data_IF_402833086825
#
_entry.id   IF_402833086825
#
_cell.length_a   1.000
_cell.length_b   1.000
_cell.length_c   1.000
_cell.angle_alpha   90.00
_cell.angle_beta   90.00
_cell.angle_gamma   90.00
#
_symmetry.space_group_name_H-M   'P 1'
#
loop_
_entity.id
_entity.type
_entity.pdbx_description
1 polymer ?
#
# COMPACT_ATOMS: atom_id res chain seq x y z
N UNK A 1 -26.05 -1.33 6.71
CA UNK A 1 -25.17 -0.40 7.77
C UNK A 1 -23.99 -0.56 8.12
N UNK A 2 -23.18 -1.91 8.01
CA UNK A 2 -22.12 -2.06 8.16
C UNK A 2 -20.97 -1.01 7.85
N UNK A 3 -21.49 -0.65 6.26
CA UNK A 3 -20.57 0.12 5.70
C UNK A 3 -20.38 1.48 6.20
N UNK A 4 -21.15 1.95 6.40
CA UNK A 4 -20.98 3.59 7.54
C UNK A 4 -19.84 3.71 8.40
N UNK A 5 -20.41 2.64 9.38
CA UNK A 5 -18.73 2.20 10.72
C UNK A 5 -17.67 1.94 9.85
N UNK A 6 -17.25 1.46 8.46
CA UNK A 6 -16.40 1.76 8.27
C UNK A 6 -15.70 2.63 7.36
N UNK A 7 -16.78 3.34 6.68
CA UNK A 7 -16.00 4.78 6.07
C UNK A 7 -15.67 5.49 7.08
N UNK A 8 -16.04 5.69 8.54
CA UNK A 8 -15.91 6.84 9.41
C UNK A 8 -14.45 6.34 10.36
N UNK A 9 -14.40 4.69 10.16
CA UNK A 9 -13.38 4.38 10.83
C UNK A 9 -12.03 4.35 9.34
N UNK A 10 -12.19 4.54 8.34
CA UNK A 10 -11.17 4.92 7.52
C UNK A 10 -10.56 6.34 7.33
N UNK A 11 -11.99 7.09 7.31
CA UNK A 11 -11.70 8.61 7.59
C UNK A 11 -10.47 8.72 8.78
N UNK A 12 -10.71 8.45 9.85
CA UNK A 12 -10.14 8.36 10.74
C UNK A 12 -8.36 8.22 10.90
N UNK A 13 -8.76 7.43 10.13
CA UNK A 13 -7.39 6.72 10.23
C UNK A 13 -6.62 7.43 9.10
N UNK A 14 -7.71 8.11 7.93
CA UNK A 14 -6.98 9.18 7.11
C UNK A 14 -6.40 10.60 7.95
N UNK A 15 -6.78 10.93 8.84
CA UNK A 15 -6.96 11.90 9.67
C UNK A 15 -5.35 11.72 10.76
N UNK A 16 -4.75 10.39 10.72
CA UNK A 16 -3.92 10.41 11.62
C UNK A 16 -2.42 10.79 10.97
N UNK A 17 -2.22 10.56 9.63
CA UNK A 17 -1.55 11.24 8.70
C UNK A 17 -1.60 10.85 7.13
N UNK A 18 -1.17 11.73 6.43
CA UNK A 18 -0.80 11.79 5.04
C UNK A 18 -0.39 10.60 4.41
N UNK A 19 0.57 9.98 5.26
CA UNK A 19 1.87 8.78 4.60
C UNK A 19 0.92 7.68 5.03
N UNK A 20 0.92 6.54 4.40
CA UNK A 20 0.17 5.10 4.77
C UNK A 20 1.06 4.26 5.62
N UNK A 21 2.18 3.98 5.52
CA UNK A 21 2.67 3.47 6.74
C UNK A 21 2.49 4.05 8.16
N UNK A 22 2.40 5.45 8.20
CA UNK A 22 2.05 6.06 9.42
C UNK A 22 0.57 5.50 10.16
N UNK A 23 -0.32 5.13 9.42
CA UNK A 23 -1.46 4.55 10.08
C UNK A 23 -1.52 3.82 11.23
N UNK A 24 -2.31 4.09 12.18
CA UNK A 24 -2.45 2.95 13.11
C UNK A 24 -2.76 1.73 12.74
N UNK A 25 -3.76 2.26 11.46
CA UNK A 25 -4.13 0.95 10.61
C UNK A 25 -4.62 0.60 9.26
N UNK A 26 -3.58 -0.02 9.14
CA UNK A 26 -3.58 -0.26 7.68
C UNK A 26 -4.73 -1.57 6.80
N UNK A 27 -5.47 -1.14 6.12
CA UNK A 27 -6.39 -1.71 5.74
C UNK A 27 -6.44 -2.16 3.93
N UNK A 28 -5.83 -1.46 3.39
CA UNK A 28 -5.15 -1.99 1.80
C UNK A 28 -4.16 -3.06 2.27
N UNK A 29 -4.63 -4.39 1.51
CA UNK A 29 -3.57 -5.65 1.41
C UNK A 29 -2.58 -5.16 0.95
N UNK A 30 -2.27 -4.82 0.02
CA UNK A 30 -1.31 -4.13 -1.08
C UNK A 30 -0.26 -3.09 -0.24
N UNK A 31 -0.39 -2.41 0.60
CA UNK A 31 -0.35 -1.54 1.60
C UNK A 31 0.50 -2.54 2.85
N UNK A 32 -0.56 -3.22 3.58
CA UNK A 32 0.31 -4.38 4.48
C UNK A 32 1.25 -5.56 4.16
N UNK A 33 0.81 -5.62 3.41
CA UNK A 33 2.47 -6.78 2.20
C UNK A 33 3.50 -6.21 2.17
N UNK A 34 3.05 -4.93 1.89
CA UNK A 34 4.16 -3.99 1.28
C UNK A 34 5.46 -3.98 2.68
N UNK A 35 4.80 -3.61 3.70
CA UNK A 35 4.88 -3.08 5.25
C UNK A 35 5.80 -4.40 5.75
N UNK A 36 5.20 -5.42 5.50
CA UNK A 36 5.69 -6.77 5.96
C UNK A 36 6.82 -7.58 5.27
N UNK A 37 6.64 -7.41 3.59
CA UNK A 37 7.65 -7.42 3.34
C UNK A 37 8.74 -6.63 3.41
N UNK A 38 9.09 -4.86 3.05
CA UNK A 38 9.85 -4.59 3.33
C UNK A 38 10.21 -4.27 4.22
N UNK A 39 9.89 -4.79 5.57
CA UNK A 39 9.97 -4.37 7.13
C UNK A 39 10.02 -3.19 7.33
N UNK A 40 9.33 -2.41 7.01
CA UNK A 40 8.60 -1.40 6.81
C UNK A 40 8.03 -0.52 7.99
N UNK A 41 7.69 -1.62 8.63
CA UNK A 41 6.74 -1.42 9.90
C UNK A 41 7.19 -0.48 10.93
N UNK A 42 5.98 0.65 11.42
CA UNK A 42 6.76 1.58 12.62
C UNK A 42 6.03 1.00 13.70
N UNK A 43 6.22 1.84 14.83
CA UNK A 43 5.47 1.52 16.41
C UNK A 43 3.96 1.94 16.06
N UNK A 44 3.81 2.73 15.11
CA UNK A 44 2.51 3.53 15.19
C UNK A 44 1.57 2.47 14.67
N UNK A 45 1.87 1.33 14.25
CA UNK A 45 0.69 -0.07 13.20
C UNK A 45 0.47 -0.78 14.23
N UNK A 46 -0.88 -0.75 14.63
CA UNK A 46 -1.41 -1.56 15.68
C UNK A 46 -2.27 -2.38 14.78
N UNK A 47 -2.47 -2.19 13.69
CA UNK A 47 -3.51 -2.97 13.25
C UNK A 47 -2.99 -3.77 11.42
N UNK A 48 -3.16 -4.55 11.20
CA UNK A 48 -2.82 -4.52 9.64
C UNK A 48 -4.13 -6.17 9.58
N UNK A 49 -4.31 -5.43 8.01
CA UNK A 49 -5.56 -6.82 6.87
C UNK A 49 -4.44 -7.36 5.80
N UNK A 50 -4.75 -8.52 6.37
CA UNK A 50 -3.96 -9.74 5.42
C UNK A 50 -5.18 -10.64 4.46
N UNK A 51 -5.37 -10.02 3.70
CA UNK A 51 -6.01 -11.42 2.83
C UNK A 51 -4.96 -12.46 1.61
N UNK A 52 -5.09 -13.18 2.11
CA UNK A 52 -4.16 -14.58 1.94
C UNK A 52 -4.67 -14.88 0.60
N UNK A 53 -6.17 -14.71 -0.05
CA UNK A 53 -6.69 -15.39 -0.96
C UNK A 53 -5.88 -14.40 -2.59
N UNK A 54 -5.87 -12.84 -1.99
CA UNK A 54 -6.04 -11.80 -3.26
C UNK A 54 -4.29 -12.07 -3.88
N UNK A 55 -3.39 -13.02 -3.00
CA UNK A 55 -2.07 -13.08 -3.16
C UNK A 55 -2.28 -13.83 -4.26
N UNK A 56 -3.29 -14.84 -5.16
CA UNK A 56 -3.41 -15.42 -6.21
C UNK A 56 -3.53 -14.52 -7.55
N UNK A 57 -4.20 -13.49 -7.12
CA UNK A 57 -4.59 -12.52 -8.31
C UNK A 57 -2.86 -11.28 -8.82
N UNK A 58 -2.68 -10.69 -8.00
CA UNK A 58 -1.13 -10.42 -8.05
C UNK A 58 -0.30 -10.75 -8.99
N UNK A 59 -0.11 -12.22 -9.16
CA UNK A 59 0.96 -12.63 -10.27
C UNK A 59 0.52 -12.55 -11.48
N UNK A 60 -0.69 -12.03 -11.83
CA UNK A 60 -0.63 -11.00 -12.95
C UNK A 60 -0.93 -10.07 -13.26
N UNK A 61 -0.56 -8.99 -12.50
CA UNK A 61 -0.38 -7.67 -12.55
C UNK A 61 1.12 -6.98 -12.19
N UNK A 62 2.33 -8.04 -12.17
CA UNK A 62 3.69 -7.47 -11.87
C UNK A 62 4.18 -7.29 -13.39
N UNK A 63 3.38 -6.22 -14.72
CA UNK A 63 4.42 -5.47 -15.25
C UNK A 63 5.56 -4.59 -14.49
N UNK A 64 7.03 -5.10 -14.32
CA UNK A 64 7.84 -4.53 -14.00
C UNK A 64 8.45 -2.54 -14.77
N UNK A 65 8.13 -2.13 -13.76
CA UNK A 65 8.04 -0.55 -14.46
C UNK A 65 9.39 -0.86 -14.66
N UNK A 66 9.75 -0.83 -15.93
CA UNK A 66 11.33 -0.74 -16.17
C UNK A 66 11.93 0.78 -15.96
N UNK A 67 12.88 0.62 -15.37
CA UNK A 67 13.78 1.58 -14.52
C UNK A 67 14.88 2.08 -15.79
N UNK A 68 14.99 3.19 -16.20
CA UNK A 68 16.27 3.27 -17.01
C UNK A 68 16.68 2.99 -18.45
N UNK A 69 16.15 4.41 -19.13
CA UNK A 69 17.23 4.71 -19.98
C UNK A 69 17.04 6.03 -20.77
N UNK A 70 17.95 7.26 -20.05
CA UNK A 70 17.98 8.47 -21.21
C UNK A 70 19.34 7.91 -21.72
N UNK A 71 19.82 7.99 -23.05
CA UNK A 71 20.30 8.52 -23.61
C UNK A 71 20.17 8.83 -24.81
N UNK A 72 19.88 10.31 -24.79
CA UNK A 72 20.81 11.07 -26.08
C UNK A 72 20.74 10.88 -27.32
N UNK A 73 19.49 11.44 -28.35
CA UNK A 73 19.73 11.81 -29.51
C UNK A 73 19.58 13.18 -29.54
N UNK A 74 21.14 13.84 -29.76
CA UNK A 74 21.20 14.68 -30.49
C UNK A 74 21.59 14.85 -31.77
N UNK A 75 20.92 15.57 -32.77
CA UNK A 75 20.56 15.23 -34.11
C UNK A 75 20.70 16.73 -34.84
N UNK A 76 20.95 16.30 -36.51
CA UNK A 76 22.03 17.74 -36.91
C UNK A 76 21.55 19.07 -37.02
#
# INVERSE_FOLDING_TARGET
MHDMIYAIGREFVRLESEKPWKYSKVWQHKDSFNILTKKNGTDTIECLVLDMHMNLKWSWCQKPKKENQSPKQGNP
#
